data_IF_281438433741
#
_entry.id   IF_281438433741
#
_cell.length_a   1.000
_cell.length_b   1.000
_cell.length_c   1.000
_cell.angle_alpha   90.00
_cell.angle_beta   90.00
_cell.angle_gamma   90.00
#
_symmetry.space_group_name_H-M   'P 1'
#
loop_
_entity.id
_entity.type
_entity.pdbx_description
1 polymer ?
#
# COMPACT_ATOMS: atom_id res chain seq x y z
N UNK A 1 -22.54 22.35 13.45
CA UNK A 1 -22.52 21.48 13.01
C UNK A 1 -22.81 21.23 11.37
N UNK A 2 -23.60 21.96 10.89
CA UNK A 2 -23.90 21.71 9.51
C UNK A 2 -22.94 22.92 8.41
N UNK A 3 -22.32 23.82 8.67
CA UNK A 3 -21.09 24.25 8.78
C UNK A 3 -20.10 23.40 7.95
N UNK A 4 -19.85 22.63 9.25
CA UNK A 4 -18.78 21.50 9.49
C UNK A 4 -18.80 20.50 8.50
N UNK A 5 -20.51 19.93 8.41
CA UNK A 5 -20.74 18.97 7.40
C UNK A 5 -20.86 19.39 5.58
N UNK A 6 -21.06 20.47 5.55
CA UNK A 6 -21.05 20.86 4.39
C UNK A 6 -20.02 21.40 3.99
N UNK A 7 -18.47 21.67 4.35
CA UNK A 7 -17.37 21.92 4.37
C UNK A 7 -16.84 20.97 3.95
N UNK A 8 -17.35 19.38 4.75
CA UNK A 8 -16.41 18.22 4.33
C UNK A 8 -17.67 17.60 3.35
N UNK A 9 -18.61 17.80 2.72
CA UNK A 9 -19.74 17.65 1.33
C UNK A 9 -18.44 18.18 0.44
N UNK A 10 -18.09 19.69 0.19
CA UNK A 10 -17.44 20.04 -0.61
C UNK A 10 -16.48 19.75 -0.81
N UNK A 11 -15.60 19.56 0.07
CA UNK A 11 -14.19 18.94 -0.19
C UNK A 11 -13.68 17.71 -0.62
N UNK A 12 -14.96 16.54 -0.15
CA UNK A 12 -15.17 15.62 -1.21
C UNK A 12 -15.61 15.39 -2.30
N UNK A 13 -16.17 16.42 -2.47
CA UNK A 13 -16.89 16.82 -4.11
C UNK A 13 -15.52 16.93 -4.86
N UNK A 14 -14.33 18.04 -4.20
CA UNK A 14 -13.16 18.50 -4.99
C UNK A 14 -12.42 17.14 -4.64
N UNK A 15 -12.33 16.02 -3.77
CA UNK A 15 -11.43 14.92 -4.01
C UNK A 15 -12.18 14.25 -5.21
N UNK A 16 -13.36 14.35 -5.18
CA UNK A 16 -13.79 13.09 -6.29
C UNK A 16 -13.31 14.16 -8.20
N UNK A 17 -13.71 15.33 -8.15
CA UNK A 17 -13.41 16.11 -8.72
C UNK A 17 -11.69 15.69 -9.53
N UNK A 18 -10.64 15.76 -8.49
CA UNK A 18 -9.47 15.35 -8.73
C UNK A 18 -9.13 14.15 -9.20
N UNK A 19 -9.64 13.11 -9.10
CA UNK A 19 -9.75 11.88 -9.04
C UNK A 19 -10.09 11.54 -10.17
N UNK A 20 -11.14 12.31 -10.45
CA UNK A 20 -11.78 11.63 -12.49
C UNK A 20 -11.01 12.55 -13.39
N UNK A 21 -10.54 13.72 -13.00
CA UNK A 21 -9.34 14.58 -13.55
C UNK A 21 -8.45 14.07 -13.68
N UNK A 22 -7.75 13.31 -12.78
CA UNK A 22 -6.23 12.69 -13.33
C UNK A 22 -6.33 11.81 -13.95
N UNK A 23 -7.85 10.51 -13.80
CA UNK A 23 -8.01 9.54 -14.59
C UNK A 23 -8.35 10.05 -16.30
N UNK A 24 -8.90 11.08 -16.13
CA UNK A 24 -9.10 11.56 -17.86
C UNK A 24 -7.79 11.54 -18.45
N UNK A 25 -6.77 12.51 -17.63
CA UNK A 25 -5.77 12.77 -18.22
C UNK A 25 -4.88 11.72 -17.95
N UNK A 26 -4.96 10.81 -17.88
CA UNK A 26 -3.87 9.40 -17.84
C UNK A 26 -4.35 9.02 -19.13
N UNK A 27 -5.78 8.74 -19.47
CA UNK A 27 -6.67 8.33 -20.48
C UNK A 27 -6.00 9.26 -21.84
N UNK A 28 -6.19 10.35 -21.66
CA UNK A 28 -5.85 11.49 -22.44
C UNK A 28 -4.27 11.56 -23.46
N UNK A 29 -3.47 11.42 -22.31
CA UNK A 29 -2.21 10.97 -22.02
C UNK A 29 -1.76 9.95 -22.93
N UNK A 30 -2.37 8.70 -22.80
CA UNK A 30 -2.24 7.24 -23.29
C UNK A 30 -2.48 8.04 -25.13
N UNK A 31 -4.12 8.20 -25.11
CA UNK A 31 -4.48 8.74 -26.76
C UNK A 31 -3.58 9.73 -27.17
N UNK A 32 -2.98 10.52 -26.75
CA UNK A 32 -2.31 11.51 -27.67
C UNK A 32 -1.01 11.10 -27.66
N UNK A 33 0.03 10.25 -26.91
CA UNK A 33 0.77 9.98 -26.98
C UNK A 33 0.32 8.68 -28.45
N UNK A 34 -0.35 7.84 -28.54
CA UNK A 34 -0.48 6.65 -29.65
C UNK A 34 -0.71 7.73 -30.39
N UNK A 35 -1.44 8.47 -30.87
CA UNK A 35 -1.82 9.40 -32.29
C UNK A 35 -0.73 9.82 -32.35
N UNK A 36 0.91 10.64 -31.39
CA UNK A 36 1.93 10.82 -32.22
C UNK A 36 2.75 10.03 -32.61
N UNK A 37 2.73 9.10 -31.81
CA UNK A 37 3.69 7.72 -32.69
C UNK A 37 3.44 7.19 -33.43
N UNK A 38 2.51 7.45 -34.00
CA UNK A 38 1.79 7.02 -35.71
C UNK A 38 2.57 7.92 -36.83
N UNK A 39 2.58 9.15 -36.23
CA UNK A 39 2.98 10.17 -37.10
C UNK A 39 5.00 10.11 -37.38
N UNK A 40 5.20 10.01 -38.83
CA UNK A 40 6.48 9.33 -39.25
C UNK A 40 7.75 10.46 -38.60
N UNK A 41 7.37 11.17 -38.80
CA UNK A 41 8.49 13.05 -38.95
C UNK A 41 8.35 13.44 -37.44
N UNK A 42 8.63 12.33 -36.61
CA UNK A 42 9.08 13.04 -35.30
C UNK A 42 10.30 12.90 -34.90
N UNK A 43 10.95 13.46 -34.16
CA UNK A 43 12.50 13.38 -33.69
C UNK A 43 12.27 12.27 -32.51
N UNK A 44 13.42 11.74 -32.39
CA UNK A 44 13.82 10.35 -31.63
C UNK A 44 13.44 10.96 -30.19
N UNK A 45 14.04 11.88 -29.93
CA UNK A 45 14.61 12.72 -28.09
C UNK A 45 12.25 12.97 -28.00
N UNK A 46 11.77 13.41 -28.58
CA UNK A 46 10.42 13.21 -28.24
C UNK A 46 9.61 12.21 -28.62
N UNK A 47 10.15 11.76 -29.85
CA UNK A 47 9.52 10.15 -29.95
C UNK A 47 9.49 9.46 -28.33
N UNK A 48 10.82 9.49 -28.18
CA UNK A 48 11.09 9.29 -26.49
C UNK A 48 9.98 9.14 -25.67
N UNK A 49 9.86 10.78 -25.15
CA UNK A 49 9.59 11.74 -24.48
C UNK A 49 7.50 10.83 -24.21
N UNK A 50 7.05 10.84 -25.53
CA UNK A 50 5.75 10.45 -26.07
C UNK A 50 5.86 8.95 -25.74
N UNK A 51 6.72 8.02 -26.05
CA UNK A 51 6.69 6.72 -25.28
C UNK A 51 6.09 6.44 -23.54
N UNK A 52 7.22 7.17 -23.21
CA UNK A 52 6.89 7.42 -21.40
C UNK A 52 5.91 8.32 -21.02
N UNK A 53 4.69 9.31 -21.59
CA UNK A 53 4.29 9.74 -21.42
C UNK A 53 3.34 9.52 -20.65
N UNK A 54 2.47 8.55 -21.00
CA UNK A 54 1.22 7.93 -20.05
C UNK A 54 2.10 7.42 -18.53
N UNK A 55 2.82 6.37 -18.55
CA UNK A 55 3.73 6.25 -17.47
C UNK A 55 4.43 7.61 -16.44
N UNK A 56 4.85 8.56 -16.99
CA UNK A 56 5.46 9.60 -16.44
C UNK A 56 4.49 10.83 -15.80
N UNK A 57 3.20 10.33 -16.90
CA UNK A 57 1.97 11.27 -16.14
C UNK A 57 1.36 10.55 -14.53
N UNK A 58 1.21 9.25 -14.87
CA UNK A 58 0.63 8.38 -13.79
C UNK A 58 1.83 8.56 -12.82
N UNK A 59 2.78 8.54 -12.84
CA UNK A 59 3.61 8.66 -11.35
C UNK A 59 3.65 10.09 -11.02
N UNK A 60 3.68 11.25 -11.73
CA UNK A 60 3.44 12.50 -11.06
C UNK A 60 2.18 12.72 -10.88
N UNK A 61 1.24 12.21 -11.21
CA UNK A 61 -0.02 11.96 -10.35
C UNK A 61 0.14 11.71 -9.17
N UNK A 62 0.70 9.95 -8.73
CA UNK A 62 0.92 9.16 -7.76
C UNK A 62 1.68 10.34 -6.91
N UNK A 63 2.69 10.95 -7.34
CA UNK A 63 3.30 11.92 -6.30
C UNK A 63 2.74 13.08 -6.23
N UNK A 64 2.40 13.80 -6.82
CA UNK A 64 1.45 14.97 -6.79
C UNK A 64 0.36 15.12 -5.90
N UNK A 65 -0.71 14.56 -6.41
CA UNK A 65 -1.95 14.36 -5.93
C UNK A 65 -2.26 13.78 -4.57
N UNK A 66 -1.50 12.89 -3.49
CA UNK A 66 -1.46 12.69 -2.23
C UNK A 66 -0.81 14.18 -1.59
N UNK A 67 -0.32 14.53 -2.21
CA UNK A 67 0.56 16.14 -1.28
C UNK A 67 -1.44 16.92 -1.17
N UNK A 68 -1.85 17.01 -2.36
CA UNK A 68 -3.19 17.96 -2.33
C UNK A 68 -4.04 17.15 -1.37
N UNK A 69 -4.10 15.98 -1.10
CA UNK A 69 -5.55 15.33 -0.51
C UNK A 69 -4.88 15.80 0.98
N UNK A 70 -3.87 15.44 1.46
CA UNK A 70 -3.18 15.93 2.76
C UNK A 70 -3.75 17.61 3.04
N UNK A 71 -3.51 18.38 2.18
CA UNK A 71 -3.62 19.40 2.17
C UNK A 71 -5.24 19.68 2.23
N UNK A 72 -6.45 19.37 1.42
CA UNK A 72 -7.82 18.97 1.60
C UNK A 72 -8.22 19.02 2.84
N UNK A 73 -7.30 17.70 3.64
CA UNK A 73 -7.95 17.08 4.58
C UNK A 73 -8.19 17.69 6.10
N UNK A 74 -6.83 18.69 5.85
CA UNK A 74 -6.40 19.73 6.82
C UNK A 74 -7.59 20.73 7.03
N UNK A 75 -8.67 21.00 6.38
CA UNK A 75 -9.38 21.79 6.21
C UNK A 75 -10.79 20.58 6.61
N UNK A 76 -10.70 19.44 6.35
CA UNK A 76 -11.84 18.63 7.42
C UNK A 76 -12.35 18.93 9.05
N UNK A 77 -11.19 18.96 9.55
CA UNK A 77 -11.07 19.17 10.88
C UNK A 77 -11.22 17.64 11.70
N UNK A 78 -10.74 16.77 10.83
CA UNK A 78 -10.78 15.28 11.81
C UNK A 78 -9.44 14.94 12.90
N UNK A 79 -10.23 13.92 13.29
CA UNK A 79 -8.92 13.45 14.13
C UNK A 79 -7.87 12.59 13.47
N UNK A 80 -6.61 13.25 14.40
CA UNK A 80 -4.69 13.02 13.41
C UNK A 80 -4.94 11.32 12.97
N UNK A 81 -6.12 10.16 14.04
CA UNK A 81 -5.80 9.09 13.00
C UNK A 81 -6.71 8.94 11.83
N UNK A 82 -7.70 9.75 12.16
CA UNK A 82 -8.39 9.61 10.72
C UNK A 82 -7.82 10.35 9.91
N UNK A 83 -7.79 11.54 9.85
CA UNK A 83 -6.86 12.20 8.83
C UNK A 83 -5.63 11.39 8.00
N UNK A 84 -5.10 10.30 8.73
CA UNK A 84 -3.73 9.62 8.47
C UNK A 84 -4.31 8.44 7.40
N UNK A 85 -6.06 7.70 7.83
CA UNK A 85 -6.46 6.65 7.37
C UNK A 85 -7.27 7.11 6.03
N UNK A 86 -7.98 8.40 5.73
CA UNK A 86 -8.82 8.75 4.78
C UNK A 86 -7.90 9.03 3.64
N UNK A 87 -6.59 9.72 4.16
CA UNK A 87 -5.34 10.23 2.83
C UNK A 87 -5.16 8.92 2.24
N UNK A 88 -4.51 7.71 3.39
CA UNK A 88 -4.07 6.85 2.68
C UNK A 88 -5.15 6.20 2.04
N UNK A 89 -6.15 5.90 2.25
CA UNK A 89 -7.72 5.29 1.39
C UNK A 89 -7.47 6.11 0.06
N UNK A 90 -7.73 7.26 0.16
CA UNK A 90 -7.62 8.50 -1.42
C UNK A 90 -6.44 7.78 -2.37
N UNK A 91 -5.30 7.89 -1.12
CA UNK A 91 -4.03 7.40 -2.52
C UNK A 91 -3.82 6.18 -3.05
N UNK A 92 -4.78 5.23 -2.31
CA UNK A 92 -4.90 3.56 -2.28
C UNK A 92 -5.89 4.04 -3.59
N UNK A 93 -6.86 4.72 -3.75
CA UNK A 93 -7.95 4.67 -4.76
C UNK A 93 -7.38 4.84 -6.09
N UNK A 94 -6.45 6.37 -5.64
CA UNK A 94 -5.76 6.97 -6.83
C UNK A 94 -4.80 6.02 -7.36
N UNK A 95 -3.91 5.41 -6.33
CA UNK A 95 -2.98 4.27 -7.74
C UNK A 95 -3.16 3.31 -8.39
N UNK A 96 -4.48 2.60 -7.85
CA UNK A 96 -5.26 1.26 -7.74
C UNK A 96 -6.54 2.29 -9.34
N UNK A 97 -6.95 3.07 -9.21
CA UNK A 97 -7.79 3.68 -10.32
C UNK A 97 -6.62 4.08 -11.56
N UNK A 98 -5.82 4.56 -11.35
CA UNK A 98 -4.42 5.01 -12.66
C UNK A 98 -4.48 3.66 -13.13
N UNK A 99 -4.37 2.08 -12.34
CA UNK A 99 -3.72 1.59 -13.42
C UNK A 99 -5.05 0.49 -14.11
N UNK A 100 -5.89 0.49 -13.38
CA UNK A 100 -7.07 0.34 -14.07
C UNK A 100 -7.70 0.80 -15.19
N UNK A 101 -6.88 2.29 -14.89
CA UNK A 101 -7.57 3.17 -16.48
C UNK A 101 -6.31 2.60 -17.39
N UNK A 102 -4.71 2.94 -17.11
CA UNK A 102 -3.93 1.87 -17.76
C UNK A 102 -4.80 0.68 -18.82
N UNK A 103 -5.15 -0.29 -18.19
CA UNK A 103 -5.33 -1.37 -18.34
C UNK A 103 -6.27 -1.08 -19.33
N UNK A 104 -7.58 -0.45 -19.23
CA UNK A 104 -8.59 -0.05 -20.33
C UNK A 104 -8.26 0.83 -21.58
N UNK A 105 -6.91 1.57 -21.35
CA UNK A 105 -6.90 1.81 -22.48
C UNK A 105 -6.06 1.36 -23.03
N UNK A 106 -5.04 -0.01 -22.75
CA UNK A 106 -4.57 -0.85 -23.74
C UNK A 106 -5.86 -1.67 -24.09
N UNK A 107 -7.10 -1.97 -23.41
CA UNK A 107 -7.71 -2.82 -23.86
C UNK A 107 -8.86 -2.31 -25.03
N UNK A 108 -8.99 -0.84 -24.81
CA UNK A 108 -9.35 0.18 -26.21
C UNK A 108 -8.70 -0.11 -27.53
N UNK A 109 -7.74 -0.46 -27.42
CA UNK A 109 -6.87 -0.26 -28.28
C UNK A 109 -6.74 -1.63 -29.08
N UNK A 110 -7.52 -3.07 -28.42
CA UNK A 110 -7.50 -3.90 -28.54
C UNK A 110 -8.72 -4.38 -29.60
N UNK A 111 -9.67 -3.27 -29.23
CA UNK A 111 -11.28 -3.32 -29.92
C UNK A 111 -11.04 -2.58 -31.15
N UNK A 112 -9.93 -1.77 -31.10
CA UNK A 112 -10.43 -0.93 -32.58
C UNK A 112 -9.58 -1.51 -33.56
N UNK A 113 -8.81 -2.58 -33.13
CA UNK A 113 -7.99 -3.48 -34.18
C UNK A 113 -9.10 -4.36 -35.27
N UNK A 114 -10.85 -4.60 -34.46
CA UNK A 114 -11.67 -5.20 -35.37
C UNK A 114 -12.49 -4.83 -36.55
N UNK A 115 -11.44 -3.42 -37.24
CA UNK A 115 -11.76 -3.03 -37.96
C UNK A 115 -10.81 -3.24 -39.25
N UNK A 116 -10.96 -3.60 -40.23
CA UNK A 116 -10.31 -4.28 -41.47
C UNK A 116 -8.90 -3.53 -41.59
N UNK A 117 -8.44 -2.49 -41.46
CA UNK A 117 -6.87 -2.15 -41.69
C UNK A 117 -6.39 -1.34 -40.60
N UNK A 118 -5.41 -2.49 -39.96
CA UNK A 118 -4.54 -2.27 -38.81
C UNK A 118 -3.63 -3.26 -39.37
N UNK A 119 -2.09 -2.66 -39.07
CA UNK A 119 -1.37 -3.54 -39.28
C UNK A 119 -0.79 -4.27 -38.01
N UNK A 120 -1.09 -5.95 -38.17
CA UNK A 120 -0.84 -6.76 -37.73
C UNK A 120 0.40 -6.77 -36.79
N UNK A 121 1.72 -6.37 -37.03
CA UNK A 121 2.81 -6.03 -37.05
C UNK A 121 3.36 -5.89 -35.59
N UNK A 122 2.13 -5.20 -34.70
CA UNK A 122 2.61 -4.96 -33.32
C UNK A 122 1.58 -5.84 -32.50
N UNK A 123 2.49 -6.87 -31.34
CA UNK A 123 1.99 -7.34 -30.42
C UNK A 123 1.76 -6.72 -29.38
N UNK A 124 0.54 -6.73 -28.88
CA UNK A 124 -0.32 -6.37 -27.60
C UNK A 124 0.24 -6.53 -26.76
N UNK A 125 0.16 -7.70 -26.27
CA UNK A 125 1.37 -8.15 -24.99
C UNK A 125 2.28 -7.68 -24.62
N UNK A 126 2.92 -7.50 -25.43
CA UNK A 126 4.46 -6.66 -25.50
C UNK A 126 4.12 -4.95 -25.34
N UNK A 127 3.47 -4.92 -25.73
CA UNK A 127 2.96 -3.61 -25.41
C UNK A 127 2.12 -2.82 -24.22
N UNK A 128 1.56 -4.24 -23.86
CA UNK A 128 0.89 -4.26 -22.14
C UNK A 128 2.51 -4.35 -21.34
N UNK A 129 3.16 -5.20 -21.48
CA UNK A 129 4.57 -5.54 -20.74
C UNK A 129 5.09 -4.47 -20.66
N UNK A 130 5.67 -3.86 -22.10
CA UNK A 130 6.66 -2.57 -22.00
C UNK A 130 5.95 -1.45 -21.17
N UNK A 131 4.72 -0.85 -21.21
CA UNK A 131 4.11 0.19 -20.32
C UNK A 131 4.00 -0.10 -18.40
N UNK A 132 4.04 -1.71 -18.42
CA UNK A 132 4.29 -1.92 -16.87
C UNK A 132 5.50 -2.05 -16.26
N UNK A 133 6.52 -2.14 -17.32
CA UNK A 133 8.06 -1.90 -17.28
C UNK A 133 8.39 -1.14 -17.26
N UNK A 134 7.60 -0.02 -17.69
CA UNK A 134 8.26 1.34 -17.64
C UNK A 134 7.44 2.52 -16.82
N UNK A 135 6.50 2.04 -16.26
CA UNK A 135 6.19 2.02 -14.95
C UNK A 135 6.79 2.17 -14.00
N UNK A 136 7.57 0.41 -13.71
CA UNK A 136 8.05 -0.04 -12.08
C UNK A 136 9.49 0.91 -12.79
N UNK A 137 10.15 0.99 -13.31
CA UNK A 137 11.74 1.71 -13.75
C UNK A 137 11.33 3.36 -12.67
N UNK A 138 10.21 3.86 -13.68
CA UNK A 138 10.02 5.29 -13.51
C UNK A 138 9.81 5.34 -11.86
N UNK A 139 8.60 4.82 -11.18
CA UNK A 139 8.15 4.44 -10.27
C UNK A 139 9.29 4.51 -8.91
N UNK A 140 10.01 3.43 -8.89
CA UNK A 140 11.59 3.31 -8.82
C UNK A 140 12.42 4.65 -8.62
N UNK A 141 13.08 5.22 -9.74
CA UNK A 141 13.57 6.26 -10.05
C UNK A 141 13.00 7.63 -9.59
N UNK A 142 11.52 7.65 -9.53
CA UNK A 142 10.88 8.25 -8.73
C UNK A 142 11.04 8.80 -6.96
N UNK A 143 10.98 7.60 -6.87
CA UNK A 143 11.37 7.66 -5.39
C UNK A 143 12.87 7.70 -4.99
N UNK A 144 13.58 7.58 -6.03
CA UNK A 144 15.10 7.82 -5.68
C UNK A 144 14.97 9.15 -5.64
N UNK A 145 15.14 9.78 -6.68
CA UNK A 145 14.87 11.38 -7.16
C UNK A 145 14.27 12.07 -5.74
N UNK A 146 13.10 11.72 -5.71
CA UNK A 146 12.26 12.40 -3.89
C UNK A 146 13.45 12.28 -3.07
N UNK A 147 13.87 10.58 -2.70
CA UNK A 147 14.71 10.72 -1.31
C UNK A 147 16.23 11.16 -1.57
N UNK A 148 16.96 11.58 -2.57
CA UNK A 148 18.17 12.36 -2.59
C UNK A 148 18.01 13.97 -3.59
N UNK A 149 17.30 13.80 -4.77
CA UNK A 149 17.43 15.35 -4.91
C UNK A 149 16.02 16.20 -4.35
N UNK A 150 15.29 15.66 -3.33
CA UNK A 150 14.45 17.06 -2.49
C UNK A 150 14.45 16.51 -1.11
N UNK A 151 14.36 15.73 -0.42
CA UNK A 151 14.30 15.14 0.82
C UNK A 151 15.71 15.51 1.43
N UNK A 152 16.94 14.69 0.92
CA UNK A 152 18.37 15.42 1.27
C UNK A 152 18.71 16.52 1.10
N UNK A 153 18.84 17.15 0.71
CA UNK A 153 19.12 18.40 0.26
C UNK A 153 17.74 19.80 1.00
N UNK A 154 16.79 18.96 1.24
CA UNK A 154 15.74 19.85 2.18
C UNK A 154 16.25 19.83 3.76
N UNK A 155 17.04 18.30 4.19
CA UNK A 155 17.25 18.10 5.21
C UNK A 155 18.50 18.81 5.91
N UNK A 156 19.36 18.84 4.84
CA UNK A 156 21.09 19.74 5.11
C UNK A 156 20.41 20.95 5.02
N UNK A 157 19.28 21.59 4.24
CA UNK A 157 19.29 23.27 4.44
C UNK A 157 18.31 23.84 5.91
N UNK A 158 17.31 22.38 6.49
CA UNK A 158 16.94 22.66 7.87
C UNK A 158 18.31 22.33 8.90
N UNK A 159 19.64 21.75 8.60
CA UNK A 159 20.62 21.27 9.74
C UNK A 159 21.30 22.56 9.34
N UNK A 160 21.88 23.51 8.31
CA UNK A 160 22.84 24.55 8.46
C UNK A 160 22.24 25.63 8.18
N UNK A 161 21.07 25.64 8.19
CA UNK A 161 20.30 27.51 8.34
C UNK A 161 19.89 27.32 9.89
N UNK A 162 20.02 28.53 10.34
CA UNK A 162 19.89 29.14 11.48
C UNK A 162 18.67 29.89 11.50
N UNK A 163 17.75 30.15 10.45
CA UNK A 163 16.72 30.51 10.12
C UNK A 163 15.31 29.95 10.72
N UNK A 164 14.43 30.03 11.89
CA UNK A 164 13.34 29.00 12.40
C UNK A 164 12.41 28.46 11.12
N UNK A 165 12.23 29.68 10.26
CA UNK A 165 11.62 29.21 9.25
C UNK A 165 12.07 28.37 7.94
N UNK A 166 13.41 27.99 7.61
CA UNK A 166 13.98 27.12 7.43
C UNK A 166 14.24 25.67 7.96
N UNK A 167 14.29 25.89 9.14
CA UNK A 167 13.73 24.47 10.01
C UNK A 167 12.66 24.08 9.65
N UNK A 168 11.43 24.73 9.83
CA UNK A 168 10.11 24.46 9.66
C UNK A 168 10.00 23.58 8.56
N UNK A 169 9.98 24.48 7.83
CA UNK A 169 9.87 23.52 6.11
C UNK A 169 10.71 22.81 5.91
N UNK A 170 12.41 22.99 6.35
CA UNK A 170 13.36 21.31 5.92
C UNK A 170 13.07 20.48 6.55
N UNK A 171 12.45 20.45 7.34
CA UNK A 171 12.30 19.50 8.84
C UNK A 171 10.99 18.21 8.25
N UNK A 172 11.59 16.85 7.78
CA UNK A 172 10.45 16.16 7.67
C UNK A 172 10.24 14.76 8.96
N UNK A 173 8.89 14.44 8.87
CA UNK A 173 8.92 12.74 9.35
C UNK A 173 8.94 11.43 8.61
N UNK A 174 9.08 10.82 9.05
CA UNK A 174 9.28 9.67 8.61
C UNK A 174 7.83 8.92 8.64
N UNK A 175 6.90 9.04 7.59
CA UNK A 175 5.57 8.36 7.44
C UNK A 175 6.04 7.01 7.05
N UNK A 176 5.81 5.70 7.96
CA UNK A 176 5.84 4.55 7.94
C UNK A 176 4.33 4.14 6.97
N UNK A 177 3.68 4.63 7.03
CA UNK A 177 2.47 4.27 6.19
C UNK A 177 2.43 4.24 4.78
N UNK A 178 3.35 5.54 4.46
CA UNK A 178 3.61 5.98 3.30
C UNK A 178 4.82 5.54 2.35
N UNK A 179 5.45 4.71 2.75
CA UNK A 179 6.44 3.96 2.39
C UNK A 179 5.67 2.43 2.21
N UNK A 180 5.22 2.02 3.17
CA UNK A 180 4.43 0.70 3.06
C UNK A 180 3.60 1.16 1.73
N UNK A 181 3.06 1.86 1.63
CA UNK A 181 1.76 2.21 -0.03
C UNK A 181 2.77 1.94 -1.08
N UNK A 182 4.12 2.13 -1.26
CA UNK A 182 5.10 2.52 -1.96
C UNK A 182 5.61 0.92 -2.47
N UNK A 183 5.36 0.33 -1.58
CA UNK A 183 5.67 -1.34 -1.50
C UNK A 183 4.62 -2.01 -2.23
N UNK A 184 3.29 -1.91 -1.55
CA UNK A 184 2.23 -2.44 -2.10
C UNK A 184 2.08 -1.71 -3.52
N UNK A 185 2.29 -0.54 -3.73
CA UNK A 185 2.23 -0.59 -5.13
C UNK A 185 3.23 -1.01 -6.18
N UNK A 186 4.26 -1.47 -5.83
CA UNK A 186 5.41 -2.22 -6.62
C UNK A 186 5.55 -3.53 -6.49
N UNK A 187 4.41 -4.12 -5.60
CA UNK A 187 4.22 -5.91 -5.58
C UNK A 187 2.84 -5.55 -6.84
N UNK A 188 2.05 -4.64 -6.69
CA UNK A 188 0.59 -4.47 -7.51
C UNK A 188 1.26 -4.53 -8.99
N UNK A 189 2.28 -3.70 -9.51
CA UNK A 189 2.95 -3.76 -10.39
C UNK A 189 3.70 -4.85 -11.45
N UNK A 190 4.37 -5.90 -10.35
CA UNK A 190 4.95 -7.02 -10.64
C UNK A 190 3.69 -8.17 -10.98
N UNK A 191 2.61 -8.08 -9.86
CA UNK A 191 1.89 -9.24 -10.11
C UNK A 191 1.01 -8.80 -11.94
N UNK A 192 0.80 -7.61 -11.90
CA UNK A 192 0.05 -7.15 -13.10
C UNK A 192 1.11 -7.14 -13.94
N UNK A 193 2.38 -6.93 -14.43
CA UNK A 193 3.13 -7.20 -15.41
C UNK A 193 3.54 -8.94 -15.68
N UNK A 194 3.70 -9.35 -14.37
CA UNK A 194 4.00 -10.87 -14.52
C UNK A 194 4.13 -11.37 -15.62
N UNK A 195 2.66 -11.59 -16.11
CA UNK A 195 2.31 -12.42 -17.46
C UNK A 195 2.43 -11.80 -18.53
N UNK A 196 2.88 -10.40 -18.71
CA UNK A 196 3.22 -9.84 -20.45
C UNK A 196 4.75 -9.67 -20.14
N UNK A 197 5.39 -9.58 -18.95
CA UNK A 197 7.08 -9.44 -18.72
C UNK A 197 7.39 -10.21 -18.07
N UNK A 198 7.95 -11.60 -18.00
CA UNK A 198 8.67 -13.05 -17.44
C UNK A 198 10.20 -12.74 -16.69
N UNK A 199 10.59 -11.51 -17.03
CA UNK A 199 11.91 -10.78 -16.20
C UNK A 199 11.66 -9.74 -15.25
N UNK A 200 10.34 -9.12 -15.10
CA UNK A 200 9.94 -8.52 -14.45
C UNK A 200 9.67 -8.70 -12.65
N UNK A 201 9.50 -10.28 -12.27
CA UNK A 201 9.61 -10.65 -11.05
C UNK A 201 10.97 -10.30 -10.77
N UNK A 202 12.24 -10.58 -11.47
CA UNK A 202 13.72 -10.29 -10.97
C UNK A 202 13.85 -9.30 -11.00
N UNK A 203 13.62 -8.36 -11.82
CA UNK A 203 13.74 -6.95 -11.63
C UNK A 203 12.97 -6.46 -10.52
N UNK A 204 11.88 -6.49 -9.60
CA UNK A 204 11.24 -6.08 -9.10
C UNK A 204 11.98 -6.76 -7.56
N UNK A 205 12.58 -7.99 -7.59
CA UNK A 205 13.57 -8.30 -6.68
C UNK A 205 14.66 -7.13 -6.14
N UNK A 206 15.07 -6.87 -7.63
CA UNK A 206 16.08 -5.98 -7.75
C UNK A 206 15.68 -4.72 -6.90
N UNK A 207 14.92 -4.18 -7.23
CA UNK A 207 14.42 -2.93 -6.92
C UNK A 207 14.26 -3.30 -5.55
N UNK A 208 13.44 -4.26 -5.44
CA UNK A 208 12.92 -4.06 -3.39
C UNK A 208 14.10 -4.29 -2.42
N UNK A 209 15.27 -4.91 -2.88
CA UNK A 209 16.58 -4.31 -2.16
C UNK A 209 17.10 -3.03 -2.51
N UNK A 210 17.13 -2.58 -3.72
CA UNK A 210 17.82 -1.51 -3.54
C UNK A 210 16.74 -0.66 -2.68
N UNK A 211 15.37 -0.44 -2.65
CA UNK A 211 14.66 0.30 -1.94
C UNK A 211 14.76 0.42 -0.69
N UNK A 212 15.00 -0.84 -0.25
CA UNK A 212 15.39 -1.09 1.32
C UNK A 212 16.57 -0.74 2.02
N UNK A 213 17.53 -0.08 1.08
CA UNK A 213 18.74 0.79 1.39
C UNK A 213 18.28 2.30 1.13
N UNK A 214 17.74 2.55 0.20
CA UNK A 214 16.99 4.08 -0.07
C UNK A 214 16.06 4.32 1.38
N UNK A 215 15.55 3.55 1.57
CA UNK A 215 14.12 3.68 2.70
C UNK A 215 15.11 3.75 3.99
N UNK A 216 16.03 2.89 4.12
CA UNK A 216 17.30 2.89 5.55
C UNK A 216 17.38 4.14 5.88
N UNK A 217 18.72 4.98 4.47
CA UNK A 217 19.06 6.03 4.43
C UNK A 217 17.81 7.00 5.06
N UNK A 218 16.63 6.91 4.60
CA UNK A 218 15.34 8.53 4.23
C UNK A 218 15.13 8.46 6.01
N UNK A 219 15.36 7.25 6.60
CA UNK A 219 14.70 6.64 7.92
C UNK A 219 16.15 7.52 8.49
N UNK A 220 17.16 7.09 8.44
CA UNK A 220 18.61 7.31 9.38
C UNK A 220 19.23 8.65 9.28
N UNK A 221 18.84 9.25 8.25
CA UNK A 221 19.84 10.79 7.46
C UNK A 221 18.25 11.82 7.15
N UNK A 222 17.74 11.61 6.69
CA UNK A 222 16.60 12.12 5.95
C UNK A 222 15.29 12.82 6.93
N UNK A 223 15.27 11.75 8.12
CA UNK A 223 14.01 11.52 8.65
C UNK A 223 14.22 12.18 10.50
N UNK A 224 13.78 13.03 11.02
CA UNK A 224 13.56 12.95 12.58
C UNK A 224 12.04 12.13 12.77
N UNK A 225 12.39 11.12 13.95
CA UNK A 225 11.30 10.72 14.74
C UNK A 225 9.77 10.88 14.66
N UNK A 226 9.02 10.49 14.19
CA UNK A 226 7.63 10.69 13.84
C UNK A 226 7.14 10.88 15.51
N UNK A 227 6.28 12.34 15.64
CA UNK A 227 5.70 12.94 16.85
C UNK A 227 4.40 11.92 17.07
N UNK A 228 3.66 11.23 15.82
CA UNK A 228 2.79 10.18 16.42
C UNK A 228 3.56 8.64 16.00
N UNK A 229 3.76 8.24 17.52
CA UNK A 229 3.36 6.63 18.12
C UNK A 229 2.79 6.19 17.23
N UNK A 230 2.88 5.89 15.93
CA UNK A 230 2.03 4.33 15.21
C UNK A 230 2.02 3.17 15.78
N UNK A 231 1.42 2.41 16.84
CA UNK A 231 1.11 1.23 17.62
C UNK A 231 1.21 0.48 16.13
N UNK A 232 2.50 -0.32 16.19
CA UNK A 232 2.44 -1.38 14.72
C UNK A 232 1.20 -2.26 14.55
N UNK A 233 0.80 -2.52 15.55
CA UNK A 233 -0.39 -3.24 15.73
C UNK A 233 -1.89 -3.16 15.31
N UNK A 234 -1.74 -2.12 14.69
CA UNK A 234 -3.21 -1.21 14.87
C UNK A 234 -3.46 -1.07 13.60
N UNK A 235 -2.06 -0.63 12.68
CA UNK A 235 -2.03 -0.41 11.25
C UNK A 235 -2.13 -2.24 10.25
N UNK A 236 -1.97 -3.26 10.61
CA UNK A 236 -1.53 -3.94 9.68
C UNK A 236 -2.55 -4.97 9.41
N UNK A 237 -4.13 -4.85 9.83
CA UNK A 237 -5.24 -4.79 9.22
C UNK A 237 -5.34 -3.97 8.21
N UNK A 238 -5.13 -3.00 8.17
CA UNK A 238 -5.27 -2.28 7.43
C UNK A 238 -4.37 -2.44 6.14
N UNK A 239 -3.03 -2.85 6.30
CA UNK A 239 -2.29 -2.93 5.16
C UNK A 239 -3.07 -4.32 4.32
N UNK A 240 -2.85 -5.16 5.14
CA UNK A 240 -3.53 -6.32 4.71
C UNK A 240 -4.77 -6.28 3.82
N UNK A 241 -5.31 -5.88 4.35
CA UNK A 241 -6.38 -5.59 3.64
C UNK A 241 -6.60 -4.50 2.35
N UNK A 242 -5.90 -3.71 2.48
CA UNK A 242 -5.39 -2.80 1.02
C UNK A 242 -4.15 -3.91 0.02
N UNK A 243 -3.37 -4.64 0.74
CA UNK A 243 -2.64 -5.67 -0.33
C UNK A 243 -3.60 -6.41 -1.13
N UNK A 244 -4.72 -6.84 -0.48
CA UNK A 244 -5.56 -7.84 -0.80
C UNK A 244 -6.30 -7.19 -2.26
N UNK A 245 -7.06 -5.91 -1.85
CA UNK A 245 -7.84 -5.44 -2.88
C UNK A 245 -6.78 -5.09 -3.69
N UNK A 246 -5.54 -4.66 -3.71
CA UNK A 246 -4.29 -4.62 -4.67
C UNK A 246 -3.80 -5.67 -5.64
N UNK A 247 -4.04 -7.34 -5.19
CA UNK A 247 -3.96 -8.28 -5.47
C UNK A 247 -4.86 -8.35 -6.38
N UNK A 248 -6.03 -8.60 -6.09
CA UNK A 248 -7.50 -8.94 -6.63
C UNK A 248 -7.58 -7.73 -7.89
N UNK A 249 -6.98 -6.48 -7.84
CA UNK A 249 -7.36 -5.84 -8.75
C UNK A 249 -6.22 -5.89 -9.99
N UNK A 250 -5.07 -6.31 -9.44
CA UNK A 250 -3.87 -6.87 -10.68
C UNK A 250 -4.79 -8.19 -11.36
N UNK A 251 -5.19 -9.01 -10.20
CA UNK A 251 -5.42 -10.25 -11.05
C UNK A 251 -6.50 -10.50 -12.22
N UNK A 252 -7.65 -9.84 -11.48
CA UNK A 252 -8.41 -9.63 -12.88
C UNK A 252 -8.50 -9.58 -13.84
N UNK A 253 -7.64 -8.08 -14.28
CA UNK A 253 -7.81 -8.21 -15.42
C UNK A 253 -6.96 -9.37 -16.45
N UNK A 254 -5.60 -9.48 -15.87
CA UNK A 254 -4.84 -10.21 -16.62
C UNK A 254 -5.89 -11.87 -16.81
N UNK A 255 -6.41 -12.49 -15.60
CA UNK A 255 -7.34 -13.89 -15.89
C UNK A 255 -7.83 -13.20 -16.58
N UNK A 256 -9.22 -12.20 -16.72
CA UNK A 256 -9.54 -11.69 -18.13
C UNK A 256 -8.97 -11.66 -19.36
N UNK A 257 -7.73 -11.31 -19.82
CA UNK A 257 -6.82 -11.12 -20.16
C UNK A 257 -6.63 -12.59 -20.56
N UNK A 258 -6.43 -13.51 -20.24
CA UNK A 258 -6.20 -15.54 -20.27
C UNK A 258 -7.17 -15.34 -20.81
N UNK A 259 -8.43 -15.35 -20.27
CA UNK A 259 -9.39 -16.36 -20.75
C UNK A 259 -10.45 -15.74 -21.90
N UNK A 260 -10.56 -14.38 -21.82
CA UNK A 260 -11.30 -14.01 -23.07
C UNK A 260 -10.45 -13.08 -24.10
N UNK A 261 -9.24 -12.45 -24.12
CA UNK A 261 -8.88 -11.63 -25.07
C UNK A 261 -7.91 -12.41 -25.94
N UNK A 262 -8.21 -12.45 -27.15
CA UNK A 262 -7.50 -13.57 -28.36
C UNK A 262 -5.89 -13.14 -28.58
N UNK A 263 -5.25 -13.88 -28.55
CA UNK A 263 -3.68 -13.48 -28.76
C UNK A 263 -3.26 -12.68 -29.55
N UNK A 264 -2.60 -12.34 -29.60
CA UNK A 264 -1.81 -11.51 -31.03
C UNK A 264 -1.38 -12.73 -31.88
N UNK A 265 -1.95 -12.86 -33.19
CA UNK A 265 -1.53 -13.98 -34.44
C UNK A 265 -0.04 -13.43 -35.12
N UNK A 266 0.18 -12.26 -35.14
CA UNK A 266 1.73 -12.30 -35.58
C UNK A 266 2.83 -12.60 -34.72
N UNK A 267 2.83 -12.96 -33.43
CA UNK A 267 3.98 -13.09 -32.18
C UNK A 267 3.08 -13.42 -31.35
N UNK A 268 4.58 -13.73 -30.34
CA UNK A 268 3.94 -14.80 -29.25
C UNK A 268 3.78 -15.79 -28.86
N UNK A 269 3.79 -16.88 -27.96
CA UNK A 269 4.05 -18.30 -27.52
C UNK A 269 2.58 -18.88 -28.62
N UNK A 270 1.43 -18.20 -27.95
CA UNK A 270 -0.02 -18.23 -27.87
C UNK A 270 -0.65 -18.08 -28.96
N UNK A 271 -0.02 -17.92 -30.31
CA UNK A 271 -0.50 -17.30 -31.36
C UNK A 271 -1.27 -18.12 -32.07
N UNK A 272 -1.37 -19.39 -32.03
CA UNK A 272 -2.24 -20.72 -32.57
C UNK A 272 -3.66 -20.79 -32.04
N UNK A 273 -3.90 -20.21 -30.99
CA UNK A 273 -5.02 -20.81 -30.02
C UNK A 273 -6.01 -19.79 -29.88
N UNK A 274 -7.15 -19.63 -30.19
CA UNK A 274 -7.96 -18.61 -29.97
C UNK A 274 -7.85 -17.75 -28.60
N UNK A 275 -7.69 -18.55 -27.47
CA UNK A 275 -7.13 -18.19 -26.08
C UNK A 275 -6.28 -18.89 -25.21
N UNK A 276 -5.51 -17.74 -24.60
CA UNK A 276 -4.40 -18.21 -24.08
C UNK A 276 -5.09 -19.69 -22.92
N UNK A 277 -5.95 -19.22 -22.30
CA UNK A 277 -6.65 -20.39 -21.73
C UNK A 277 -6.50 -21.78 -22.32
N UNK A 278 -6.92 -21.59 -23.24
CA UNK A 278 -7.15 -22.51 -24.22
C UNK A 278 -6.20 -23.52 -24.28
N UNK A 279 -4.76 -23.66 -23.91
CA UNK A 279 -3.24 -23.96 -24.08
C UNK A 279 -2.95 -24.57 -22.35
N UNK A 280 -3.81 -24.31 -21.58
CA UNK A 280 -4.18 -24.80 -19.89
C UNK A 280 -5.23 -26.00 -20.37
N UNK A 281 -6.41 -25.86 -21.40
CA UNK A 281 -6.65 -26.99 -21.60
C UNK A 281 -6.02 -28.34 -22.17
N UNK A 282 -5.46 -28.22 -23.26
CA UNK A 282 -4.63 -29.19 -23.82
C UNK A 282 -3.44 -29.99 -22.98
N UNK A 283 -2.87 -28.64 -22.55
CA UNK A 283 -2.08 -29.42 -21.56
C UNK A 283 -2.65 -30.25 -20.46
N UNK A 284 -3.74 -29.83 -20.21
CA UNK A 284 -4.20 -30.89 -19.03
C UNK A 284 -4.71 -32.29 -19.53
N UNK A 285 -5.58 -32.00 -21.05
CA UNK A 285 -5.60 -33.23 -21.92
C UNK A 285 -4.04 -34.34 -22.14
N UNK A 286 -3.09 -33.60 -22.12
CA UNK A 286 -1.72 -34.74 -22.40
C UNK A 286 -1.16 -34.89 -21.07
N UNK A 287 -2.05 -35.00 -19.58
CA UNK A 287 -1.97 -35.33 -18.43
C UNK A 287 -1.98 -36.68 -18.38
N UNK A 288 -1.02 -37.35 -18.13
CA UNK A 288 -1.26 -38.72 -17.31
C UNK A 288 -2.62 -39.13 -16.72
N UNK A 289 -3.16 -40.47 -17.19
CA UNK A 289 -4.69 -40.89 -15.96
C UNK A 289 -4.72 -40.62 -14.97
N UNK A 290 -3.84 -40.90 -14.19
CA UNK A 290 -3.67 -41.10 -13.17
C UNK A 290 -3.78 -39.61 -12.18
N UNK A 291 -3.06 -38.74 -12.75
CA UNK A 291 -2.86 -36.75 -12.32
C UNK A 291 -4.73 -36.39 -12.81
N UNK A 292 -5.30 -36.81 -13.93
CA UNK A 292 -6.80 -36.36 -14.48
C UNK A 292 -7.33 -36.67 -13.25
N UNK A 293 -7.56 -38.53 -12.87
CA UNK A 293 -8.23 -39.27 -11.71
C UNK A 293 -8.02 -38.18 -11.00
N UNK A 294 -6.96 -37.83 -10.26
CA UNK A 294 -6.43 -37.10 -8.91
C UNK A 294 -7.33 -35.81 -9.38
N UNK A 295 -6.84 -35.40 -9.21
CA UNK A 295 -7.31 -33.71 -10.34
C UNK A 295 -9.08 -33.96 -10.11
N UNK A 296 -9.57 -34.64 -10.85
CA UNK A 296 -11.15 -34.71 -10.71
C UNK A 296 -11.53 -35.26 -9.52
N UNK A 297 -10.94 -36.07 -9.01
CA UNK A 297 -11.81 -36.30 -7.59
C UNK A 297 -11.61 -35.28 -6.52
N UNK A 298 -10.53 -34.42 -6.70
CA UNK A 298 -10.96 -33.07 -5.63
C UNK A 298 -12.06 -32.25 -6.29
N UNK A 299 -12.60 -32.30 -7.54
CA UNK A 299 -13.00 -31.49 -8.11
C UNK A 299 -14.94 -32.09 -8.08
N UNK A 300 -15.04 -33.31 -7.27
CA UNK A 300 -16.19 -34.34 -7.19
C UNK A 300 -17.20 -33.52 -6.03
N UNK A 301 -18.10 -33.96 -5.90
CA UNK A 301 -18.88 -33.79 -4.83
C UNK A 301 -18.64 -34.39 -3.03
N UNK A 302 -18.13 -35.91 -3.95
CA UNK A 302 -17.81 -36.69 -2.89
C UNK A 302 -16.72 -36.25 -1.90
N UNK A 303 -15.56 -35.65 -2.62
CA UNK A 303 -14.43 -34.81 -1.97
C UNK A 303 -14.66 -33.49 -1.59
N UNK A 304 -15.18 -32.34 -2.20
CA UNK A 304 -15.56 -31.53 -1.93
C UNK A 304 -16.16 -30.88 -0.90
N UNK A 305 -17.82 -31.92 -0.64
CA UNK A 305 -18.22 -31.66 0.69
C UNK A 305 -17.89 -31.92 1.86
N UNK A 306 -16.99 -32.91 2.20
CA UNK A 306 -16.44 -33.21 3.38
C UNK A 306 -15.45 -32.43 3.43
N UNK A 307 -14.50 -31.92 2.60
CA UNK A 307 -13.32 -31.05 2.73
C UNK A 307 -14.14 -29.53 3.52
N UNK A 308 -15.29 -29.32 2.21
CA UNK A 308 -15.98 -27.99 3.18
C UNK A 308 -16.45 -27.77 4.04
N UNK A 309 -16.80 -29.49 5.09
CA UNK A 309 -17.08 -29.17 6.37
C UNK A 309 -15.97 -29.23 7.38
N UNK A 310 -15.17 -30.14 6.96
CA UNK A 310 -13.86 -29.53 7.72
C UNK A 310 -12.93 -28.47 7.40
N UNK A 311 -13.45 -27.88 6.80
CA UNK A 311 -12.51 -26.37 6.57
C UNK A 311 -13.68 -25.13 7.88
N UNK A 312 -14.97 -25.67 7.68
CA UNK A 312 -15.60 -25.03 8.46
C UNK A 312 -15.34 -25.64 9.74
N UNK A 313 -15.49 -26.38 10.45
CA UNK A 313 -14.89 -27.26 11.24
C UNK A 313 -13.50 -26.13 11.90
N UNK A 314 -12.96 -26.69 10.79
CA UNK A 314 -11.27 -25.72 11.47
C UNK A 314 -11.47 -24.27 11.66
N UNK A 315 -12.08 -23.15 10.26
CA UNK A 315 -12.40 -22.30 11.09
C UNK A 315 -13.35 -21.65 12.39
N UNK A 316 -14.05 -22.53 12.47
CA UNK A 316 -15.27 -22.69 13.69
C UNK A 316 -14.24 -22.78 14.80
N UNK A 317 -13.52 -24.28 14.90
CA UNK A 317 -12.26 -24.13 15.92
C UNK A 317 -11.42 -22.60 16.04
N UNK A 318 -10.68 -22.46 14.82
CA UNK A 318 -9.96 -21.17 15.29
C UNK A 318 -10.33 -20.31 15.75
N UNK A 319 -11.61 -19.93 15.22
CA UNK A 319 -12.65 -18.55 15.71
C UNK A 319 -13.34 -19.15 17.58
N UNK A 320 -13.41 -19.84 17.56
CA UNK A 320 -14.03 -20.34 18.72
C UNK A 320 -12.44 -19.56 20.06
N UNK A 321 -11.27 -20.23 19.43
CA UNK A 321 -9.72 -20.24 19.72
C UNK A 321 -9.58 -18.98 20.26
N UNK A 322 -10.22 -18.39 19.15
CA UNK A 322 -9.72 -16.53 18.84
C UNK A 322 -10.16 -16.13 20.10
N UNK A 323 -11.87 -16.53 20.29
CA UNK A 323 -12.49 -15.87 21.37
C UNK A 323 -12.35 -16.05 22.49
N UNK A 324 -12.20 -17.49 22.63
CA UNK A 324 -11.76 -18.03 23.95
C UNK A 324 -10.06 -16.71 24.57
N UNK A 325 -9.00 -16.99 23.60
CA UNK A 325 -8.25 -16.67 23.78
C UNK A 325 -8.34 -14.76 23.94
N UNK A 326 -9.12 -14.10 23.58
CA UNK A 326 -9.53 -12.70 23.42
C UNK A 326 -10.38 -12.42 25.03
N UNK A 327 -10.69 -13.70 25.27
CA UNK A 327 -11.73 -13.37 26.38
C UNK A 327 -10.37 -13.32 28.09
N UNK A 328 -9.89 -14.35 27.86
CA UNK A 328 -8.64 -15.03 28.63
C UNK A 328 -7.61 -13.35 29.16
N UNK A 329 -7.34 -12.78 27.60
CA UNK A 329 -6.93 -11.24 27.96
C UNK A 329 -7.31 -10.58 28.59
N UNK A 330 -8.63 -10.37 28.52
CA UNK A 330 -9.50 -9.38 29.38
C UNK A 330 -9.14 -9.57 30.86
N UNK A 331 -9.62 -11.06 31.13
CA UNK A 331 -9.56 -11.69 32.48
C UNK A 331 -7.73 -11.17 32.98
N UNK A 332 -6.98 -11.43 32.17
CA UNK A 332 -5.90 -10.98 32.50
C UNK A 332 -5.13 -9.69 33.03
N UNK A 333 -6.16 -9.25 31.99
CA UNK A 333 -5.57 -7.27 32.18
C UNK A 333 -6.31 -6.88 33.37
N UNK A 334 -7.55 -7.61 34.29
CA UNK A 334 -8.53 -7.19 35.08
C UNK A 334 -7.21 -7.76 36.50
N UNK A 335 -7.09 -8.91 36.77
CA UNK A 335 -6.09 -9.10 37.53
C UNK A 335 -4.42 -8.29 37.58
N UNK A 336 -4.20 -8.46 36.36
CA UNK A 336 -3.13 -7.17 36.57
C UNK A 336 -3.35 -5.61 37.60
N UNK A 337 -4.61 -4.92 36.78
CA UNK A 337 -4.89 -3.84 37.47
C UNK A 337 -5.28 -4.20 39.01
N UNK A 338 -5.74 -5.07 39.22
CA UNK A 338 -6.15 -5.80 41.07
C UNK A 338 -4.96 -5.59 41.77
N UNK A 339 -3.54 -6.17 40.19
CA UNK A 339 -2.84 -6.94 41.67
C UNK A 339 -2.23 -5.38 41.82
N UNK A 340 -2.25 -4.57 40.53
CA UNK A 340 -1.94 -3.29 40.84
C UNK A 340 -2.11 -2.42 41.52
N UNK A 341 -3.44 -2.29 42.08
CA UNK A 341 -4.21 -1.91 43.23
C UNK A 341 -3.84 -2.54 44.60
N UNK A 342 -3.51 -3.77 44.71
CA UNK A 342 -3.07 -4.07 46.06
C UNK A 342 -1.46 -3.64 46.47
N UNK A 343 -0.85 -3.74 45.84
CA UNK A 343 0.57 -3.14 45.46
C UNK A 343 0.46 -1.57 46.36
N UNK A 344 -0.28 -0.89 45.63
CA UNK A 344 -0.54 1.02 45.84
C UNK A 344 -0.89 0.48 47.56
N UNK A 345 -1.94 0.04 47.58
CA UNK A 345 -2.83 -0.60 49.61
C UNK A 345 -1.15 -0.72 50.12
N UNK A 346 -0.98 -1.93 49.91
CA UNK A 346 0.75 -2.16 50.58
C UNK A 346 1.37 -1.26 50.67
N UNK A 347 1.81 -0.09 49.83
CA UNK A 347 2.69 0.50 49.78
C UNK A 347 2.56 1.65 50.45
N UNK A 348 0.76 1.86 50.52
CA UNK A 348 0.51 3.28 51.20
C UNK A 348 -0.04 3.07 52.64
N UNK A 349 0.21 1.42 53.16
CA UNK A 349 0.01 0.94 54.90
C UNK A 349 1.54 1.07 54.85
N UNK A 350 2.28 1.02 54.05
CA UNK A 350 3.91 0.70 54.59
C UNK A 350 4.30 2.15 54.93
N UNK A 351 3.93 3.19 54.15
CA UNK A 351 3.89 4.71 54.73
C UNK A 351 3.48 5.15 55.32
N UNK A 352 2.29 4.93 56.01
CA UNK A 352 1.43 5.17 57.11
C UNK A 352 2.21 4.38 58.25
N UNK A 353 2.96 3.50 58.57
CA UNK A 353 3.28 3.05 59.74
C UNK A 353 4.73 3.44 59.27
N UNK A 354 5.72 3.63 58.55
CA UNK A 354 6.97 4.65 58.62
C UNK A 354 6.89 5.83 59.12
N UNK A 355 5.71 6.38 58.92
CA UNK A 355 5.32 8.01 58.95
C UNK A 355 5.23 8.03 60.68
N UNK A 356 4.10 6.82 61.20
CA UNK A 356 3.90 7.05 62.81
C UNK A 356 5.35 6.40 63.17
N UNK A 357 6.56 5.70 63.08
CA UNK A 357 7.43 5.54 63.63
C UNK A 357 8.55 6.80 63.69
N UNK A 358 8.58 7.64 62.41
CA UNK A 358 9.42 8.49 62.23
C UNK A 358 8.52 9.90 63.34
N UNK A 359 7.38 9.98 64.10
CA UNK A 359 6.74 10.49 64.76
C UNK A 359 7.06 10.20 66.08
N UNK A 360 6.82 8.87 66.65
CA UNK A 360 7.32 8.48 67.61
C UNK A 360 8.67 8.31 68.42
N UNK A 361 9.78 8.34 67.08
CA UNK A 361 11.57 8.68 67.29
C UNK A 361 11.62 10.19 67.33
N UNK A 362 10.82 11.41 66.68
CA UNK A 362 10.44 12.45 66.96
C UNK A 362 10.16 12.84 68.45
N UNK A 363 8.84 12.34 68.83
CA UNK A 363 8.66 12.59 70.15
C UNK A 363 9.47 12.00 71.37
N UNK A 364 10.17 10.97 70.97
CA UNK A 364 10.96 10.14 72.32
C UNK A 364 12.54 10.95 71.95
N UNK A 365 12.60 11.61 71.00
CA UNK A 365 13.87 12.39 71.23
C UNK A 365 13.61 14.23 72.21
N UNK A 366 12.45 14.88 71.57
CA UNK A 366 11.73 15.93 72.10
C UNK A 366 11.97 15.61 73.49
N UNK A 367 11.21 14.29 74.23
CA UNK A 367 11.10 14.15 75.67
C UNK A 367 13.03 14.06 76.24
N UNK A 368 13.82 13.60 75.73
CA UNK A 368 14.93 13.77 75.71
C UNK A 368 16.28 14.75 75.88
N UNK A 369 15.41 15.60 75.14
CA UNK A 369 15.89 17.06 74.91
C UNK A 369 14.93 17.56 76.54
N UNK A 370 13.83 17.67 76.14
CA UNK A 370 13.64 18.43 77.90
C UNK A 370 13.91 17.69 79.25
N UNK A 371 14.62 16.57 79.67
CA UNK A 371 14.86 15.66 80.38
C UNK A 371 16.70 16.26 80.33
N UNK A 372 17.14 16.34 79.52
CA UNK A 372 18.92 17.49 79.71
C UNK A 372 18.58 18.78 79.69
N UNK A 373 17.52 19.13 79.62
CA UNK A 373 17.51 20.89 79.81
C UNK A 373 17.25 21.52 80.94
N UNK A 374 16.56 20.43 82.24
CA UNK A 374 16.51 20.92 83.71
C UNK A 374 17.61 19.71 84.45
#
# INVERSE_FOLDING_TARGET
>A
MTRLVLTRCIINLIVLVVLSGALALIYFAFTFSRQKLEDEDVEFLYKFLLEFLPSITIVGLNLLVPNLFTYFVSFEHYSPLFVVRITLLRTILLRLASLVMLMVSLNDQLNCKNEEKCDCSRCWETSAGQEVYKLVILDFASQFLVTFAFNWPRMLIAKYSKSKIAKLIGEQEFELPKHVLDVVYSQTLCWLGSFYAPVLPLVAMLECCLLFHIKKFACLVNSKPSSTVYRASRSNSLFMAVLLISFIVAVLPVAYAIAEIMPSKSCGPFRVYDTTWSVVVESFEELPEWIKTVLFFFGTAGFAVPAFIVLVLCLYYFYAVSTANKQMVAVLKNQLVLEGHDKQFLLNRLSAFIKQQQEHQKAMRGHHDLSNAS
#
